data_IF_108481259390
#
_entry.id   IF_108481259390
#
_cell.length_a   1.000
_cell.length_b   1.000
_cell.length_c   1.000
_cell.angle_alpha   90.00
_cell.angle_beta   90.00
_cell.angle_gamma   90.00
#
_symmetry.space_group_name_H-M   'P 1'
#
loop_
_entity.id
_entity.type
_entity.pdbx_description
1 polymer ?
#
# COMPACT_ATOMS: atom_id res chain seq x y z
N UNK A 1 13.07 -31.75 16.00
CA UNK A 1 13.08 -31.47 14.49
C UNK A 1 13.31 -29.18 15.15
N UNK A 2 14.41 -29.73 14.09
CA UNK A 2 15.42 -28.25 14.87
C UNK A 2 14.14 -27.26 13.56
N UNK A 3 13.99 -26.31 14.33
CA UNK A 3 13.60 -24.72 13.56
C UNK A 3 14.83 -24.32 12.54
N UNK A 4 14.82 -23.95 11.23
CA UNK A 4 16.01 -23.82 10.40
C UNK A 4 16.04 -22.08 11.69
N UNK A 5 17.08 -21.93 11.64
CA UNK A 5 17.68 -20.88 13.00
C UNK A 5 18.38 -19.51 11.92
N UNK A 6 18.06 -19.84 10.60
CA UNK A 6 18.42 -18.78 9.37
C UNK A 6 17.10 -18.73 8.54
N UNK A 7 15.70 -18.83 8.75
CA UNK A 7 15.13 -18.28 7.60
C UNK A 7 14.24 -16.89 7.63
N UNK A 8 15.27 -16.60 6.81
CA UNK A 8 15.34 -15.47 5.97
C UNK A 8 13.74 -15.36 6.02
N UNK A 9 13.43 -14.05 6.22
CA UNK A 9 11.90 -13.84 6.01
C UNK A 9 11.39 -13.35 4.15
N UNK A 10 10.52 -14.05 4.07
CA UNK A 10 9.84 -13.35 2.42
C UNK A 10 8.74 -12.02 2.77
N UNK A 11 9.39 -11.25 1.47
CA UNK A 11 7.52 -10.13 1.57
C UNK A 11 6.59 -10.80 1.14
N UNK A 12 5.53 -10.64 1.58
CA UNK A 12 4.02 -10.37 0.46
C UNK A 12 4.30 -9.59 -0.42
N UNK A 13 4.06 -10.36 -1.73
CA UNK A 13 3.82 -8.72 -2.71
C UNK A 13 2.44 -7.87 -2.89
N UNK A 14 1.24 -8.69 -2.07
CA UNK A 14 0.33 -8.04 -1.74
C UNK A 14 0.15 -7.00 -1.03
N UNK A 15 0.62 -7.59 0.47
CA UNK A 15 0.45 -6.77 1.17
C UNK A 15 1.70 -6.05 1.99
N UNK A 16 2.86 -6.28 1.46
CA UNK A 16 4.46 -5.64 1.98
C UNK A 16 4.73 -6.13 3.45
N UNK A 17 3.56 -7.34 3.79
CA UNK A 17 4.22 -7.76 5.32
C UNK A 17 5.33 -8.78 5.11
N UNK A 18 6.23 -9.17 6.10
CA UNK A 18 6.83 -10.49 6.37
C UNK A 18 6.15 -11.24 6.41
N UNK A 19 7.01 -12.48 5.51
CA UNK A 19 6.23 -13.98 5.98
C UNK A 19 7.31 -14.40 6.70
N UNK A 20 7.03 -15.10 8.08
CA UNK A 20 7.72 -15.74 8.69
C UNK A 20 7.66 -17.07 7.99
N UNK A 21 8.71 -18.31 8.12
CA UNK A 21 8.74 -19.30 8.14
C UNK A 21 7.52 -20.42 9.00
N UNK A 22 6.65 -20.91 8.52
CA UNK A 22 5.84 -22.06 8.79
C UNK A 22 5.37 -23.46 8.45
N UNK A 23 5.77 -24.28 9.32
CA UNK A 23 5.83 -25.89 8.86
C UNK A 23 4.94 -26.23 8.32
N UNK A 24 3.66 -25.45 7.92
CA UNK A 24 2.85 -26.14 6.56
C UNK A 24 3.57 -25.55 4.87
N UNK A 25 4.28 -24.66 5.15
CA UNK A 25 5.04 -24.37 4.30
C UNK A 25 6.78 -25.14 3.90
N UNK A 26 6.72 -26.04 4.84
CA UNK A 26 7.91 -26.60 4.47
C UNK A 26 8.54 -27.26 3.15
N UNK A 27 7.50 -27.92 2.24
CA UNK A 27 7.53 -28.68 1.03
C UNK A 27 7.56 -27.56 -0.03
N UNK A 28 7.22 -26.17 0.19
CA UNK A 28 6.60 -24.87 -0.76
C UNK A 28 7.41 -23.39 -0.25
N UNK A 29 8.03 -23.64 0.51
CA UNK A 29 8.74 -22.14 1.06
C UNK A 29 9.36 -21.69 -0.05
N UNK A 30 10.22 -21.86 -1.17
CA UNK A 30 10.72 -21.26 -2.31
C UNK A 30 9.47 -20.55 -2.61
N UNK A 31 8.32 -21.42 -3.38
CA UNK A 31 7.24 -21.06 -3.97
C UNK A 31 6.00 -20.03 -3.21
N UNK A 32 6.41 -20.04 -2.12
CA UNK A 32 5.41 -18.66 -1.26
C UNK A 32 5.98 -17.07 -1.17
N UNK A 33 4.62 -16.77 -2.28
CA UNK A 33 5.13 -15.03 -2.16
C UNK A 33 3.84 -14.35 -1.72
N UNK A 34 2.92 -14.81 -1.43
CA UNK A 34 1.59 -13.91 -0.28
C UNK A 34 1.69 -14.87 1.14
N UNK A 35 1.35 -13.82 2.00
CA UNK A 35 0.82 -14.35 3.26
C UNK A 35 -0.24 -14.83 3.60
N UNK A 36 -1.43 -14.94 2.90
CA UNK A 36 -2.73 -15.64 3.09
C UNK A 36 -3.13 -15.79 1.74
N UNK A 37 -4.62 -16.37 1.64
CA UNK A 37 -5.07 -16.75 0.01
C UNK A 37 -6.14 -15.67 0.09
N UNK A 38 -6.06 -14.68 1.04
CA UNK A 38 -7.01 -13.11 0.55
C UNK A 38 -6.03 -12.35 -0.13
N UNK A 39 -4.22 -12.34 0.32
CA UNK A 39 -3.43 -11.48 -0.45
C UNK A 39 -3.27 -12.20 -1.78
N UNK A 40 -3.21 -13.25 -1.93
CA UNK A 40 -3.28 -13.89 -3.24
C UNK A 40 -3.79 -13.56 -4.58
N UNK A 41 -5.27 -13.66 -3.89
CA UNK A 41 -6.53 -13.05 -4.42
C UNK A 41 -6.32 -12.19 -4.67
N UNK A 42 -6.27 -10.75 -4.04
CA UNK A 42 -5.59 -9.53 -4.40
C UNK A 42 -4.69 -9.06 -5.07
N UNK A 43 -4.24 -9.68 -6.34
CA UNK A 43 -3.29 -9.24 -7.01
C UNK A 43 -3.41 -7.32 -7.24
N UNK A 44 -2.27 -6.95 -7.00
CA UNK A 44 -2.04 -5.40 -7.80
C UNK A 44 -1.68 -5.26 -8.54
N UNK A 45 -2.81 -4.52 -9.84
CA UNK A 45 -3.02 -4.66 -11.01
C UNK A 45 -2.53 -2.77 -11.42
N UNK A 46 -2.09 -2.32 -12.20
CA UNK A 46 -1.32 -1.33 -12.70
C UNK A 46 -3.18 -0.80 -12.74
N UNK A 47 -2.70 1.04 -12.26
CA UNK A 47 -4.46 1.06 -12.29
C UNK A 47 -4.69 1.57 -11.17
N UNK A 48 -4.73 0.73 -10.08
CA UNK A 48 -5.44 0.48 -9.09
C UNK A 48 -5.17 1.12 -7.72
N UNK A 49 -5.91 1.41 -7.07
CA UNK A 49 -5.46 2.42 -5.84
C UNK A 49 -4.69 1.82 -5.20
N UNK A 50 -3.68 0.80 -4.92
CA UNK A 50 -2.43 0.29 -4.34
C UNK A 50 -1.47 1.09 -5.32
N UNK A 51 -1.29 1.42 -6.25
CA UNK A 51 -0.41 1.71 -7.42
C UNK A 51 -0.32 3.35 -7.18
N UNK A 52 -1.87 3.86 -6.57
CA UNK A 52 -2.13 5.13 -6.60
C UNK A 52 -1.84 5.53 -5.27
N UNK A 53 -1.47 4.90 -4.18
CA UNK A 53 -1.03 4.83 -2.96
C UNK A 53 0.33 5.27 -2.98
N UNK A 54 1.26 4.26 -3.77
CA UNK A 54 2.53 4.04 -3.65
C UNK A 54 3.11 5.42 -4.19
N UNK A 55 2.41 5.46 -5.87
CA UNK A 55 2.76 6.65 -6.36
C UNK A 55 2.73 8.42 -5.36
N UNK A 56 1.50 8.38 -4.81
CA UNK A 56 1.07 9.15 -4.20
C UNK A 56 2.05 9.90 -2.94
N UNK A 57 2.12 8.53 -2.45
CA UNK A 57 3.00 8.12 -1.42
C UNK A 57 4.60 9.31 -1.68
N UNK A 58 5.02 8.66 -2.35
CA UNK A 58 6.06 9.13 -2.82
C UNK A 58 6.19 10.63 -4.01
N UNK A 59 4.93 10.73 -4.24
CA UNK A 59 5.39 12.25 -4.87
C UNK A 59 5.15 13.44 -3.49
N UNK A 60 4.35 13.01 -2.57
CA UNK A 60 4.47 13.97 -1.12
C UNK A 60 5.51 14.02 -0.78
N UNK A 61 6.19 12.96 -0.87
CA UNK A 61 7.46 13.14 -0.50
C UNK A 61 8.65 14.05 -1.06
N UNK A 62 8.44 13.73 -2.46
CA UNK A 62 9.35 14.42 -3.03
C UNK A 62 9.18 15.66 -2.93
N UNK A 63 7.96 15.98 -3.34
CA UNK A 63 7.60 17.66 -2.75
C UNK A 63 8.11 18.22 -1.40
N UNK A 64 7.93 17.47 -0.19
CA UNK A 64 8.10 18.10 0.72
C UNK A 64 9.74 18.08 1.24
N UNK A 65 10.22 17.06 0.24
CA UNK A 65 12.04 17.19 0.59
C UNK A 65 12.32 18.58 -0.33
N UNK A 66 11.70 19.11 -1.29
CA UNK A 66 12.53 20.27 -1.56
C UNK A 66 12.41 21.63 -0.78
N UNK A 67 11.31 21.72 0.22
CA UNK A 67 10.69 22.29 1.03
C UNK A 67 11.75 22.14 2.04
N UNK A 68 11.23 21.33 2.90
CA UNK A 68 12.11 20.92 4.41
C UNK A 68 13.23 20.06 4.20
N UNK A 69 13.69 19.60 2.98
CA UNK A 69 14.83 18.88 3.02
C UNK A 69 14.78 17.36 3.17
N UNK A 70 16.18 16.88 3.90
CA UNK A 70 16.04 15.36 4.27
C UNK A 70 15.13 15.11 5.00
N UNK A 71 14.84 15.88 5.95
CA UNK A 71 13.54 15.15 7.14
C UNK A 71 12.14 14.99 6.63
N UNK A 72 11.85 15.64 5.17
CA UNK A 72 10.28 15.67 4.87
C UNK A 72 9.76 14.12 5.54
N UNK A 73 9.15 13.96 6.28
CA UNK A 73 7.98 13.40 6.51
C UNK A 73 6.39 13.09 5.90
N UNK A 74 5.98 12.19 5.49
CA UNK A 74 4.83 11.92 5.17
C UNK A 74 3.73 10.93 6.36
N UNK A 75 2.67 10.95 6.55
CA UNK A 75 1.87 9.74 6.91
C UNK A 75 0.69 9.44 6.20
N UNK A 76 0.45 8.23 6.74
CA UNK A 76 -0.60 7.57 5.09
C UNK A 76 -1.47 7.88 5.33
N UNK A 77 -2.22 8.17 6.72
CA UNK A 77 -3.64 9.48 6.88
C UNK A 77 -3.84 10.88 5.40
N UNK A 78 -2.23 11.29 5.62
CA UNK A 78 -2.25 12.11 4.48
C UNK A 78 -2.05 11.75 3.48
N UNK A 79 -1.15 10.65 2.89
CA UNK A 79 -1.45 10.34 1.60
C UNK A 79 -2.67 9.77 1.05
N UNK A 80 -3.58 9.38 2.42
CA UNK A 80 -5.04 8.77 1.97
C UNK A 80 -5.89 9.76 1.64
N UNK A 81 -5.98 10.69 2.29
CA UNK A 81 -6.33 12.28 1.69
C UNK A 81 -6.56 12.37 0.35
N UNK A 82 -5.69 12.84 0.41
CA UNK A 82 -4.83 13.25 -1.28
C UNK A 82 -5.50 12.10 -2.25
N UNK A 83 -5.48 11.33 -1.99
CA UNK A 83 -5.88 10.04 -3.30
C UNK A 83 -7.35 10.21 -3.30
N UNK A 84 -7.63 9.87 -2.18
CA UNK A 84 -9.45 10.13 -1.97
C UNK A 84 -9.67 11.33 -2.81
N UNK A 85 -9.26 12.35 -2.75
CA UNK A 85 -9.52 13.81 -3.00
C UNK A 85 -9.47 13.67 -4.38
N UNK A 86 -8.20 13.38 -5.25
CA UNK A 86 -7.84 13.21 -6.21
C UNK A 86 -9.19 12.90 -6.87
N UNK A 87 -9.49 11.66 -6.83
CA UNK A 87 -10.49 10.71 -7.13
C UNK A 87 -11.76 11.59 -7.31
N UNK A 88 -12.45 12.00 -6.19
CA UNK A 88 -13.33 12.77 -6.20
C UNK A 88 -13.43 14.22 -6.96
N UNK A 89 -12.46 14.60 -7.92
CA UNK A 89 -11.82 15.74 -8.40
C UNK A 89 -11.95 14.87 -9.72
N UNK A 90 -11.27 14.14 -10.05
CA UNK A 90 -11.81 13.60 -11.39
C UNK A 90 -13.15 12.83 -11.96
N UNK A 91 -13.75 12.99 -10.63
CA UNK A 91 -15.06 12.08 -11.26
C UNK A 91 -15.83 13.76 -11.73
N UNK A 92 -15.67 14.86 -11.46
CA UNK A 92 -16.10 15.98 -11.56
C UNK A 92 -15.68 16.77 -12.95
N UNK A 93 -15.18 16.14 -13.64
CA UNK A 93 -14.40 16.48 -14.82
C UNK A 93 -14.56 15.60 -16.12
N UNK A 94 -15.96 14.81 -15.92
CA UNK A 94 -15.95 13.89 -16.95
C UNK A 94 -17.34 14.57 -17.83
N UNK A 95 -17.08 15.34 -18.54
CA UNK A 95 -18.02 15.43 -19.96
C UNK A 95 -17.25 15.61 -21.34
N UNK A 96 -17.70 15.09 -22.11
CA UNK A 96 -16.90 15.10 -23.67
C UNK A 96 -16.08 13.88 -23.94
N UNK A 97 -16.54 12.73 -24.78
CA UNK A 97 -16.45 12.17 -26.12
C UNK A 97 -15.37 11.15 -26.05
N UNK A 98 -14.82 10.20 -26.49
CA UNK A 98 -15.67 9.58 -27.60
C UNK A 98 -15.83 7.65 -27.16
N UNK A 99 -16.70 7.00 -27.27
CA UNK A 99 -17.02 5.31 -26.94
C UNK A 99 -16.00 5.04 -28.03
N UNK A 100 -15.86 3.58 -27.86
CA UNK A 100 -15.76 1.90 -28.32
C UNK A 100 -15.98 1.04 -27.30
N UNK A 101 -17.11 0.22 -27.37
CA UNK A 101 -17.22 -1.10 -26.54
C UNK A 101 -16.32 -2.12 -27.25
N UNK A 102 -16.15 -2.80 -25.74
CA UNK A 102 -16.37 -4.24 -25.57
C UNK A 102 -16.18 -5.18 -24.29
N UNK A 103 -17.35 -6.06 -24.73
CA UNK A 103 -17.63 -6.66 -22.99
C UNK A 103 -16.66 -7.57 -22.56
N UNK A 104 -16.63 -7.99 -21.15
CA UNK A 104 -17.17 -8.58 -20.20
C UNK A 104 -16.51 -8.81 -19.07
N UNK A 105 -17.15 -8.27 -18.16
CA UNK A 105 -17.31 -8.93 -16.37
C UNK A 105 -16.47 -9.33 -15.52
N UNK A 106 -15.56 -9.33 -14.64
CA UNK A 106 -16.69 -9.12 -13.22
C UNK A 106 -15.95 -8.05 -12.31
N UNK A 107 -16.33 -7.60 -11.19
CA UNK A 107 -16.37 -7.01 -10.08
C UNK A 107 -15.21 -5.84 -9.41
N UNK A 108 -15.91 -4.91 -9.00
CA UNK A 108 -15.56 -3.45 -8.43
C UNK A 108 -16.94 -2.12 -9.06
N UNK A 109 -17.95 -1.89 -8.37
CA UNK A 109 -18.89 -1.43 -8.96
C UNK A 109 -18.25 0.26 -8.22
N UNK A 110 -17.78 0.97 -9.09
CA UNK A 110 -17.28 2.30 -8.42
C UNK A 110 -18.44 3.26 -8.26
N UNK A 111 -19.40 3.24 -7.18
CA UNK A 111 -20.27 3.84 -6.52
C UNK A 111 -19.93 5.24 -6.00
N UNK A 112 -20.77 6.26 -6.48
CA UNK A 112 -20.74 7.46 -5.60
C UNK A 112 -20.37 8.03 -4.42
N UNK A 113 -19.28 8.60 -4.00
CA UNK A 113 -18.55 8.82 -2.94
C UNK A 113 -18.92 10.40 -2.21
N UNK A 114 -20.19 10.26 -1.66
CA UNK A 114 -21.19 11.32 -0.98
C UNK A 114 -21.42 10.29 0.40
N UNK A 115 -20.41 10.49 1.65
CA UNK A 115 -20.64 9.77 2.61
C UNK A 115 -20.29 8.16 3.57
N UNK A 116 -18.84 8.13 3.22
CA UNK A 116 -18.58 7.22 3.76
C UNK A 116 -18.77 6.98 5.31
N UNK A 117 -19.34 5.67 5.36
CA UNK A 117 -19.36 4.93 6.63
C UNK A 117 -17.88 4.75 7.63
N UNK A 118 -17.55 5.08 8.68
CA UNK A 118 -16.42 5.02 9.42
C UNK A 118 -15.75 3.28 8.66
N UNK A 119 -16.28 2.51 8.39
CA UNK A 119 -15.22 1.25 7.96
C UNK A 119 -14.84 0.98 6.71
N UNK A 120 -15.83 1.90 5.57
CA UNK A 120 -14.87 2.31 4.39
C UNK A 120 -13.74 2.83 4.41
N UNK A 121 -13.47 4.29 5.51
CA UNK A 121 -12.53 5.12 5.69
C UNK A 121 -11.65 4.16 6.39
N UNK A 122 -11.79 2.78 7.20
CA UNK A 122 -10.73 2.32 7.77
C UNK A 122 -10.08 0.64 6.84
N UNK A 123 -11.10 0.91 6.02
CA UNK A 123 -10.16 -0.27 4.74
C UNK A 123 -9.03 0.26 3.84
N UNK A 124 -9.63 1.87 3.29
CA UNK A 124 -8.63 2.55 2.66
C UNK A 124 -7.54 3.23 3.36
N UNK A 125 -7.23 3.05 4.61
CA UNK A 125 -5.77 3.36 5.40
C UNK A 125 -5.18 2.20 5.68
N UNK A 126 -5.69 0.82 5.61
CA UNK A 126 -4.39 0.28 5.26
C UNK A 126 -4.13 -0.73 3.94
N UNK A 127 -5.14 -0.13 3.28
CA UNK A 127 -4.45 -0.16 1.75
C UNK A 127 -3.18 1.05 1.47
N UNK A 128 -3.23 2.35 1.84
CA UNK A 128 -1.92 2.93 1.74
C UNK A 128 -1.01 2.50 3.08
N UNK A 129 -1.37 1.94 3.65
CA UNK A 129 -0.52 1.14 5.09
C UNK A 129 0.42 -0.05 3.83
N UNK A 130 -0.16 -0.80 3.71
CA UNK A 130 0.46 -2.20 2.68
C UNK A 130 1.43 -1.36 1.87
N UNK A 131 0.58 -0.34 0.45
CA UNK A 131 1.28 0.47 -0.13
C UNK A 131 2.49 0.96 0.63
N UNK A 132 2.76 1.44 1.90
CA UNK A 132 4.35 2.06 2.54
C UNK A 132 5.02 0.46 3.15
N UNK A 133 4.73 -0.41 3.22
CA UNK A 133 5.31 -1.64 3.76
C UNK A 133 5.57 -2.09 2.45
N UNK A 134 5.55 -2.79 1.06
CA UNK A 134 5.40 -2.70 -0.73
C UNK A 134 6.77 -1.70 -0.99
N UNK A 135 6.60 0.02 -0.69
CA UNK A 135 7.82 0.86 -0.61
C UNK A 135 8.85 0.46 -0.33
N UNK A 136 8.74 0.76 1.42
CA UNK A 136 10.13 0.38 2.37
C UNK A 136 10.29 -1.28 1.98
N UNK A 137 9.75 -2.34 1.20
CA UNK A 137 10.38 -3.76 1.25
C UNK A 137 11.62 -3.38 -0.07
N UNK A 138 10.77 -2.43 -1.00
CA UNK A 138 12.03 -2.16 -1.79
C UNK A 138 13.02 -1.15 -1.73
N UNK A 139 13.09 -0.89 -0.74
CA UNK A 139 14.14 0.31 0.16
C UNK A 139 13.89 1.31 -0.68
N UNK A 140 12.35 1.75 -1.21
CA UNK A 140 12.27 3.36 -1.54
C UNK A 140 12.03 4.42 -0.28
N UNK A 141 11.46 3.98 0.85
CA UNK A 141 11.36 4.82 1.91
C UNK A 141 11.67 3.70 3.11
N UNK A 142 11.69 4.49 4.43
CA UNK A 142 11.68 3.96 5.48
C UNK A 142 10.59 4.58 6.32
N UNK A 143 9.90 3.49 7.53
CA UNK A 143 9.00 3.96 8.11
C UNK A 143 9.61 4.23 9.30
N UNK A 144 9.25 5.21 10.27
CA UNK A 144 9.39 6.03 11.53
C UNK A 144 8.10 5.94 12.44
N UNK A 145 8.42 5.70 13.77
CA UNK A 145 7.16 5.86 14.80
C UNK A 145 8.18 6.75 15.86
N UNK A 146 7.37 8.20 16.39
CA UNK A 146 8.12 8.68 17.26
C UNK A 146 10.16 8.76 16.83
N UNK A 147 9.68 9.17 15.78
CA UNK A 147 11.28 9.15 15.11
C UNK A 147 12.28 7.91 15.15
N UNK A 148 11.92 6.46 15.28
CA UNK A 148 12.39 5.69 15.47
C UNK A 148 12.31 4.71 14.09
N UNK A 149 13.06 4.42 13.66
CA UNK A 149 12.82 3.13 12.93
C UNK A 149 11.95 2.35 12.92
N UNK A 150 11.03 1.93 12.27
CA UNK A 150 10.44 0.92 12.69
C UNK A 150 10.16 -0.24 11.30
N UNK A 151 10.09 -1.90 11.69
CA UNK A 151 9.54 -3.13 10.91
C UNK A 151 7.91 -2.17 10.71
N UNK A 152 7.50 -1.91 9.00
CA UNK A 152 6.45 -1.80 8.59
C UNK A 152 5.70 -2.82 8.88
N UNK A 153 5.77 -4.11 8.98
CA UNK A 153 4.89 -5.49 9.36
C UNK A 153 4.27 -5.42 10.62
N UNK A 154 4.95 -4.63 11.78
CA UNK A 154 4.79 -5.12 13.22
C UNK A 154 4.35 -3.31 13.41
N UNK A 155 4.60 -1.99 12.71
CA UNK A 155 3.82 -0.88 13.04
C UNK A 155 2.46 -0.61 13.54
N UNK A 156 2.24 -0.26 14.66
CA UNK A 156 1.00 0.24 15.23
C UNK A 156 0.61 1.47 15.05
N UNK A 157 -0.73 1.93 14.48
CA UNK A 157 -0.42 3.59 15.12
C UNK A 157 -0.32 4.36 13.51
N UNK A 158 0.05 5.71 13.76
CA UNK A 158 0.57 6.47 12.54
C UNK A 158 1.72 5.54 11.94
N UNK A 159 2.02 5.84 11.23
CA UNK A 159 3.15 5.79 10.25
C UNK A 159 3.78 6.70 9.54
N UNK A 160 4.93 7.26 10.12
CA UNK A 160 5.79 8.29 9.55
C UNK A 160 6.36 7.91 8.16
N UNK A 161 6.41 8.05 7.00
CA UNK A 161 7.03 7.74 5.95
C UNK A 161 8.06 9.01 5.61
N UNK A 162 9.18 8.31 5.15
CA UNK A 162 10.52 9.39 4.69
C UNK A 162 11.28 8.65 3.54
N UNK A 163 12.07 9.10 3.14
CA UNK A 163 12.92 8.44 2.40
C UNK A 163 14.31 8.08 3.04
N UNK A 164 15.27 7.14 2.78
CA UNK A 164 16.21 6.51 3.15
C UNK A 164 17.22 8.13 3.56
N UNK A 165 17.73 8.22 4.37
CA UNK A 165 18.94 9.40 4.33
C UNK A 165 20.21 8.35 4.05
#
# INVERSE_FOLDING_TARGET
MSTPQNATFKICTSCGRQISWRKKWEKNWDSITYCSDSCRRHKIKPGSVDVAFESKILALLGQRRLVQGPAALVTCEEAEEEVLNERASSSMNGTEEQATLSSQEEGDVDVELRGQSNLQLSKSRERCRQAARRLAARGEIVVTQNGKVVDPSFAKGIMELKFPS
#
